data_IF_764008115938
#
_entry.id   IF_764008115938
#
_cell.length_a   1.000
_cell.length_b   1.000
_cell.length_c   1.000
_cell.angle_alpha   90.00
_cell.angle_beta   90.00
_cell.angle_gamma   90.00
#
_symmetry.space_group_name_H-M   'P 1'
#
loop_
_entity.id
_entity.type
_entity.pdbx_description
1 polymer ?
#
# COMPACT_ATOMS: atom_id res chain seq x y z
N UNK A 1 -4.23 -26.86 -14.75
CA UNK A 1 -3.50 -25.46 -14.28
C UNK A 1 -2.03 -25.58 -15.04
N UNK A 2 -1.72 -24.91 -15.88
CA UNK A 2 -0.18 -24.52 -16.61
C UNK A 2 0.26 -23.46 -14.84
N UNK A 3 0.89 -24.10 -14.33
CA UNK A 3 1.58 -23.68 -12.95
C UNK A 3 2.63 -22.14 -13.12
N UNK A 4 1.49 -21.10 -12.63
CA UNK A 4 2.71 -20.01 -12.96
C UNK A 4 4.03 -20.14 -12.32
N UNK A 5 4.69 -20.20 -13.04
CA UNK A 5 6.52 -20.23 -13.38
C UNK A 5 6.65 -18.94 -12.58
N UNK A 6 6.96 -19.22 -11.23
CA UNK A 6 7.62 -18.43 -10.32
C UNK A 6 9.27 -17.45 -11.16
N UNK A 7 8.78 -16.05 -11.73
CA UNK A 7 9.72 -15.46 -12.65
C UNK A 7 11.12 -14.83 -11.67
N UNK A 8 11.75 -15.99 -11.07
CA UNK A 8 12.94 -15.78 -9.93
C UNK A 8 14.00 -15.09 -10.75
N UNK A 9 14.45 -14.79 -12.13
CA UNK A 9 15.22 -13.93 -12.60
C UNK A 9 14.50 -12.28 -12.79
N UNK A 10 12.81 -12.11 -12.86
CA UNK A 10 12.46 -11.13 -12.69
C UNK A 10 12.46 -10.23 -11.79
N UNK A 11 12.43 -10.63 -10.47
CA UNK A 11 12.97 -10.22 -9.14
C UNK A 11 14.27 -9.44 -9.08
N UNK A 12 15.25 -9.83 -9.82
CA UNK A 12 16.88 -9.51 -9.78
C UNK A 12 16.72 -8.71 -11.76
N UNK A 13 16.06 -8.38 -12.01
CA UNK A 13 16.05 -7.48 -13.24
C UNK A 13 15.64 -6.25 -12.76
N UNK A 14 16.48 -5.01 -12.79
CA UNK A 14 16.20 -4.07 -12.54
C UNK A 14 15.26 -2.93 -13.33
N UNK A 15 15.15 -3.39 -14.79
CA UNK A 15 14.71 -2.91 -15.83
C UNK A 15 12.40 -2.94 -15.20
N UNK A 16 12.46 -4.38 -14.30
CA UNK A 16 11.20 -4.44 -13.95
C UNK A 16 10.92 -3.11 -12.95
N UNK A 17 9.80 -2.83 -13.00
CA UNK A 17 9.12 -1.69 -12.48
C UNK A 17 8.29 -2.42 -10.71
N UNK A 18 8.62 -1.71 -9.92
CA UNK A 18 8.46 -2.25 -8.88
C UNK A 18 7.11 -1.70 -8.00
N UNK A 19 6.56 -2.06 -7.54
CA UNK A 19 5.27 -1.12 -6.89
C UNK A 19 5.58 -0.27 -5.86
N UNK A 20 6.94 -0.83 -5.06
CA UNK A 20 7.44 0.00 -4.00
C UNK A 20 8.13 1.89 -4.74
N UNK A 21 8.46 1.16 -5.61
CA UNK A 21 9.06 2.96 -6.38
C UNK A 21 8.09 3.75 -6.87
N UNK A 22 6.55 3.34 -6.58
CA UNK A 22 5.50 4.26 -7.30
C UNK A 22 5.23 5.19 -5.80
N UNK A 23 5.25 6.27 -5.90
CA UNK A 23 4.57 7.62 -4.81
C UNK A 23 3.98 8.56 -5.73
N UNK A 24 2.70 9.22 -4.84
CA UNK A 24 2.03 10.32 -5.16
C UNK A 24 3.04 11.62 -4.55
N UNK A 25 4.13 11.87 -5.14
CA UNK A 25 4.66 13.32 -5.36
C UNK A 25 4.61 14.01 -5.93
N UNK A 26 4.58 15.63 -5.48
CA UNK A 26 5.14 16.89 -6.06
C UNK A 26 6.13 16.74 -6.76
N UNK A 27 6.92 18.05 -7.22
CA UNK A 27 8.16 18.15 -7.77
C UNK A 27 8.75 18.73 -6.83
N UNK A 28 10.37 18.38 -6.56
CA UNK A 28 11.16 19.68 -5.48
C UNK A 28 10.32 21.13 -6.04
N UNK A 29 9.96 21.43 -6.84
CA UNK A 29 9.52 23.39 -7.13
C UNK A 29 8.23 23.06 -6.97
N UNK A 30 7.10 22.01 -7.11
CA UNK A 30 6.05 22.24 -6.34
C UNK A 30 5.70 20.90 -5.62
N UNK A 31 5.80 20.45 -4.39
CA UNK A 31 5.14 19.92 -3.71
C UNK A 31 4.08 19.53 -3.09
N UNK A 32 3.54 18.43 -3.31
CA UNK A 32 2.11 18.35 -2.85
C UNK A 32 1.76 18.59 -1.67
N UNK A 33 0.83 19.68 -1.26
CA UNK A 33 0.58 20.08 0.08
C UNK A 33 -0.49 19.83 1.00
N UNK A 34 -0.30 19.65 1.68
CA UNK A 34 -1.61 19.40 2.91
C UNK A 34 -2.92 19.80 2.52
N UNK A 35 -2.72 21.40 2.43
CA UNK A 35 -4.22 22.05 1.71
C UNK A 35 -4.62 21.60 0.28
N UNK A 36 -3.95 20.97 -0.35
CA UNK A 36 -4.57 19.82 -1.58
C UNK A 36 -5.01 18.94 -0.99
N UNK A 37 -4.69 17.97 -0.54
CA UNK A 37 -4.52 16.24 0.33
C UNK A 37 -5.82 16.33 0.85
N UNK A 38 -6.06 17.32 2.04
CA UNK A 38 -6.71 16.83 2.98
C UNK A 38 -8.06 16.99 2.41
N UNK A 39 -8.70 18.12 2.15
CA UNK A 39 -10.05 18.13 1.58
C UNK A 39 -10.18 16.96 0.50
N UNK A 40 -9.12 16.41 -0.05
CA UNK A 40 -9.64 15.47 -0.82
C UNK A 40 -9.60 14.34 -0.14
N UNK A 41 -8.93 14.00 0.76
CA UNK A 41 -8.81 12.81 1.81
C UNK A 41 -10.22 12.81 2.43
N UNK A 42 -10.94 13.94 3.12
CA UNK A 42 -11.92 14.27 3.75
C UNK A 42 -13.29 13.70 2.76
N UNK A 43 -13.02 14.42 1.74
CA UNK A 43 -13.94 13.71 0.76
C UNK A 43 -14.45 12.40 0.39
N UNK A 44 -12.83 11.79 0.55
CA UNK A 44 -13.09 9.49 0.48
C UNK A 44 -13.78 9.35 1.72
N UNK A 45 -13.46 9.82 2.81
CA UNK A 45 -13.65 9.77 3.90
C UNK A 45 -15.46 9.98 4.05
N UNK A 46 -15.78 10.83 4.06
CA UNK A 46 -17.14 10.90 3.65
C UNK A 46 -18.39 10.22 2.91
N UNK A 47 -17.44 10.01 1.83
CA UNK A 47 -18.13 8.88 1.31
C UNK A 47 -17.88 8.08 1.08
N UNK A 48 -17.20 7.17 1.86
CA UNK A 48 -16.85 5.45 2.80
C UNK A 48 -15.79 4.72 1.79
N UNK A 49 -14.85 5.87 0.99
CA UNK A 49 -13.96 5.08 -0.24
C UNK A 49 -12.78 4.91 1.12
N UNK A 50 -12.60 5.58 1.95
CA UNK A 50 -11.53 5.45 3.03
C UNK A 50 -12.01 5.17 4.51
N UNK A 51 -11.69 4.84 5.19
CA UNK A 51 -11.68 4.43 6.85
C UNK A 51 -10.40 4.60 7.43
N UNK A 52 -10.55 5.35 8.18
CA UNK A 52 -9.10 6.00 8.62
C UNK A 52 -9.78 5.64 10.30
N UNK A 53 -8.40 4.91 11.25
CA UNK A 53 -9.02 4.52 12.28
C UNK A 53 -7.72 5.17 13.21
N UNK A 54 -7.97 5.13 14.37
CA UNK A 54 -6.67 5.86 15.86
C UNK A 54 -6.32 4.92 16.03
N UNK A 55 -5.12 4.85 16.49
CA UNK A 55 -3.49 4.17 17.39
C UNK A 55 -4.67 3.05 18.06
N UNK A 56 -5.76 2.92 18.26
CA UNK A 56 -6.87 1.70 18.73
C UNK A 56 -6.73 0.49 17.71
N UNK A 57 -6.33 0.99 16.76
CA UNK A 57 -7.07 -0.44 15.30
C UNK A 57 -5.77 -1.08 15.77
N UNK A 58 -6.21 -2.55 15.35
CA UNK A 58 -5.09 -3.91 16.22
C UNK A 58 -4.31 -3.79 15.54
N UNK A 59 -3.73 -3.30 14.54
CA UNK A 59 -2.24 -3.25 13.67
C UNK A 59 -1.71 -2.17 14.64
N UNK A 60 -1.87 -1.34 14.99
CA UNK A 60 -1.35 -0.08 15.31
C UNK A 60 -0.97 -0.18 16.78
N UNK A 61 -1.97 -1.07 17.51
CA UNK A 61 -1.86 -1.24 18.63
C UNK A 61 -0.86 -2.27 19.17
N UNK A 62 -0.19 -3.32 17.99
CA UNK A 62 0.46 -4.60 17.79
C UNK A 62 2.20 -3.31 17.79
N UNK A 63 1.96 -2.54 16.89
CA UNK A 63 2.96 -1.99 16.53
C UNK A 63 3.71 -0.85 17.56
N UNK A 64 2.67 -0.25 18.32
CA UNK A 64 3.19 0.55 19.48
C UNK A 64 3.55 -0.32 20.80
N UNK A 65 3.20 -1.58 20.91
CA UNK A 65 3.50 -2.83 21.62
C UNK A 65 5.19 -2.85 22.08
N UNK A 66 5.46 -3.07 20.15
CA UNK A 66 6.87 -3.23 19.90
C UNK A 66 7.35 -1.87 19.83
N UNK A 67 6.99 -0.93 19.84
CA UNK A 67 7.89 0.44 20.22
C UNK A 67 8.14 0.51 21.42
N UNK A 68 7.30 0.34 22.26
CA UNK A 68 7.15 0.22 23.61
C UNK A 68 8.55 -0.46 24.42
N UNK A 69 8.60 -1.79 23.65
CA UNK A 69 9.68 -2.77 23.99
C UNK A 69 11.00 -2.72 23.44
N UNK A 70 10.76 -1.72 22.34
CA UNK A 70 12.38 -1.37 21.65
C UNK A 70 13.17 -0.54 22.56
N UNK A 71 12.12 1.00 23.11
CA UNK A 71 12.31 2.15 23.80
C UNK A 71 12.89 1.56 24.93
N UNK A 72 12.02 0.71 25.85
CA UNK A 72 12.33 -0.23 27.40
C UNK A 72 14.09 -0.62 27.61
N UNK A 73 14.39 -0.65 26.21
CA UNK A 73 15.56 -1.68 25.96
C UNK A 73 16.55 -0.45 25.37
N UNK A 74 16.06 0.44 25.10
CA UNK A 74 17.52 1.50 24.76
C UNK A 74 17.83 1.05 23.13
N UNK A 75 16.87 0.53 22.92
CA UNK A 75 17.66 0.62 20.86
C UNK A 75 16.38 1.62 20.01
N UNK A 76 16.94 1.60 18.97
CA UNK A 76 16.00 2.57 17.88
C UNK A 76 15.11 2.52 17.71
N UNK A 77 14.24 3.04 16.77
CA UNK A 77 13.08 2.84 16.33
C UNK A 77 12.94 1.43 15.59
N UNK A 78 11.81 0.34 15.62
CA UNK A 78 11.53 -1.06 14.90
C UNK A 78 11.34 -0.58 13.57
N UNK A 79 12.07 -1.53 12.57
CA UNK A 79 12.03 -1.32 11.00
C UNK A 79 10.73 -2.23 11.08
N UNK A 80 10.38 -2.84 9.98
CA UNK A 80 9.82 -3.66 9.34
C UNK A 80 9.55 -4.99 10.17
N UNK A 81 10.53 -5.75 10.12
CA UNK A 81 10.71 -7.22 10.56
C UNK A 81 10.37 -7.07 11.81
N UNK A 82 10.96 -6.60 13.01
CA UNK A 82 10.07 -6.50 14.52
C UNK A 82 8.63 -6.62 14.20
N UNK A 83 8.06 -5.71 13.41
CA UNK A 83 6.60 -5.24 13.50
C UNK A 83 5.91 -6.04 13.26
N UNK A 84 6.44 -6.32 11.55
CA UNK A 84 5.39 -7.74 11.03
C UNK A 84 5.73 -8.82 11.86
N UNK A 85 6.34 -9.39 12.81
CA UNK A 85 7.17 -10.81 13.16
C UNK A 85 5.62 -10.53 14.37
N UNK A 86 5.62 -9.38 15.28
CA UNK A 86 5.28 -8.92 16.12
C UNK A 86 3.74 -9.63 15.55
N UNK A 87 3.05 -9.13 14.60
CA UNK A 87 1.92 -9.00 14.11
C UNK A 87 1.60 -10.20 13.60
N UNK A 88 2.07 -11.17 13.06
CA UNK A 88 2.36 -12.82 12.62
C UNK A 88 2.23 -14.09 13.50
N UNK A 89 2.74 -13.14 14.86
CA UNK A 89 2.57 -14.09 16.09
C UNK A 89 1.57 -13.66 17.02
N UNK A 90 1.30 -12.08 16.90
CA UNK A 90 0.22 -12.24 18.13
C UNK A 90 -1.48 -11.74 17.34
N UNK A 91 -1.30 -11.69 16.05
CA UNK A 91 -2.59 -11.52 15.07
C UNK A 91 -3.11 -12.83 14.38
N UNK A 92 -4.27 -13.61 15.06
CA UNK A 92 -4.81 -14.81 14.39
C UNK A 92 -5.40 -14.68 13.00
N UNK A 93 -5.45 -13.73 12.82
CA UNK A 93 -5.79 -13.59 10.83
C UNK A 93 -4.88 -13.08 10.48
N UNK A 94 -3.82 -12.86 10.51
CA UNK A 94 -1.78 -12.60 9.82
C UNK A 94 -2.42 -14.45 9.38
N UNK A 95 -1.70 -14.13 8.01
CA UNK A 95 -0.79 -15.17 7.53
C UNK A 95 -0.15 -15.58 7.11
N UNK A 96 0.98 -14.25 6.61
CA UNK A 96 1.98 -14.38 5.63
C UNK A 96 2.42 -12.74 5.38
N UNK A 97 3.98 -12.88 5.67
CA UNK A 97 4.28 -11.65 5.40
C UNK A 97 5.64 -11.64 4.30
N UNK A 98 6.35 -10.57 3.89
CA UNK A 98 6.83 -10.42 2.75
C UNK A 98 6.76 -11.23 1.83
N UNK A 99 5.39 -11.23 1.02
CA UNK A 99 5.09 -12.16 -0.01
C UNK A 99 5.41 -11.80 -1.44
N UNK A 100 6.11 -12.36 -2.10
CA UNK A 100 6.59 -11.99 -3.16
C UNK A 100 5.10 -11.77 -4.43
N UNK A 101 4.95 -10.86 -5.00
CA UNK A 101 3.51 -10.57 -5.95
C UNK A 101 4.38 -10.04 -7.38
N UNK A 102 3.60 -10.68 -8.10
CA UNK A 102 4.07 -10.24 -9.63
C UNK A 102 2.77 -9.95 -10.49
N UNK A 103 2.98 -9.21 -11.11
CA UNK A 103 1.99 -8.95 -12.50
C UNK A 103 2.84 -9.25 -13.91
N UNK A 104 2.36 -9.98 -15.19
CA UNK A 104 2.81 -10.07 -16.22
C UNK A 104 2.02 -8.87 -16.93
N UNK A 105 3.12 -8.11 -17.55
CA UNK A 105 2.72 -6.64 -18.35
C UNK A 105 2.44 -7.20 -20.03
N UNK A 106 3.81 -6.94 -20.33
CA UNK A 106 3.91 -7.04 -21.98
C UNK A 106 5.22 -7.46 -22.38
N UNK A 107 6.09 -7.74 -23.05
CA UNK A 107 7.27 -8.44 -23.88
C UNK A 107 8.04 -8.76 -22.36
N UNK A 108 7.84 -9.60 -21.23
CA UNK A 108 8.31 -10.26 -20.77
C UNK A 108 8.93 -9.29 -19.23
N UNK A 109 7.75 -8.42 -19.30
CA UNK A 109 8.05 -7.53 -18.39
C UNK A 109 6.68 -7.85 -17.21
N UNK A 110 7.79 -7.44 -16.01
CA UNK A 110 6.70 -7.70 -14.63
C UNK A 110 6.71 -6.70 -13.96
N UNK A 111 5.70 -6.69 -13.36
CA UNK A 111 5.17 -5.42 -12.32
C UNK A 111 5.18 -6.36 -11.29
N UNK A 112 6.47 -6.06 -10.50
CA UNK A 112 7.18 -7.18 -9.00
C UNK A 112 6.64 -6.19 -7.97
N UNK A 113 6.78 -7.09 -6.73
CA UNK A 113 6.64 -6.51 -5.47
C UNK A 113 6.66 -7.51 -4.02
N UNK A 114 6.83 -7.08 -2.80
CA UNK A 114 6.52 -7.91 -1.91
C UNK A 114 5.84 -6.94 -0.94
N UNK A 115 4.87 -7.82 -0.31
CA UNK A 115 3.47 -7.46 0.60
C UNK A 115 3.98 -7.49 1.84
N UNK A 116 4.08 -6.41 2.33
CA UNK A 116 4.45 -6.88 3.73
C UNK A 116 3.73 -7.40 4.82
N UNK A 117 2.32 -7.67 4.76
CA UNK A 117 1.47 -8.37 5.28
C UNK A 117 -0.08 -8.66 4.86
N UNK A 118 0.12 -9.93 4.89
CA UNK A 118 -1.67 -10.77 4.40
C UNK A 118 -2.55 -10.97 5.25
N UNK A 119 -3.97 -10.92 5.52
CA UNK A 119 -4.65 -11.17 6.24
C UNK A 119 -5.55 -11.37 5.69
N UNK A 120 -6.20 -12.40 6.47
CA UNK A 120 -7.79 -13.10 5.77
C UNK A 120 -9.02 -12.73 7.46
N UNK A 121 -9.88 -12.12 7.37
CA UNK A 121 -10.78 -11.51 8.02
C UNK A 121 -12.41 -12.03 7.24
N UNK A 122 -13.01 -13.04 7.64
CA UNK A 122 -14.37 -12.90 7.01
C UNK A 122 -14.70 -12.93 5.65
N UNK A 123 -13.95 -13.97 5.05
CA UNK A 123 -13.60 -13.75 3.76
C UNK A 123 -13.02 -12.63 2.88
N UNK A 124 -12.54 -11.65 3.76
CA UNK A 124 -11.86 -10.58 2.88
C UNK A 124 -10.50 -10.91 3.30
N UNK A 125 -9.36 -10.57 2.07
CA UNK A 125 -8.59 -10.35 2.61
C UNK A 125 -8.00 -9.02 2.37
N UNK A 126 -6.69 -9.01 3.54
CA UNK A 126 -6.27 -7.45 3.27
C UNK A 126 -5.00 -8.00 3.50
N UNK A 127 -4.60 -6.94 2.28
CA UNK A 127 -3.22 -6.68 2.06
C UNK A 127 -2.48 -5.12 2.88
N UNK A 128 -2.00 -5.46 3.66
CA UNK A 128 -1.59 -4.76 4.80
C UNK A 128 -0.62 -4.34 4.60
N UNK A 129 0.25 -2.65 4.67
CA UNK A 129 1.83 -2.21 4.48
C UNK A 129 2.18 -1.45 5.49
N UNK A 130 3.38 -1.35 6.37
CA UNK A 130 3.63 -1.38 7.40
C UNK A 130 4.86 0.93 6.68
N UNK A 131 3.90 1.42 7.47
CA UNK A 131 4.66 2.86 7.18
C UNK A 131 5.18 3.43 8.21
N UNK A 132 6.55 3.46 8.88
CA UNK A 132 6.80 3.99 10.02
C UNK A 132 7.10 5.14 10.08
N UNK A 133 6.68 6.14 10.87
CA UNK A 133 6.93 7.38 10.62
C UNK A 133 7.34 8.81 9.31
N UNK A 134 6.77 9.96 9.49
CA UNK A 134 6.51 10.67 8.13
C UNK A 134 5.85 10.85 7.04
N UNK A 135 5.82 8.84 6.16
CA UNK A 135 5.47 8.54 5.38
C UNK A 135 3.68 9.02 5.44
N UNK A 136 3.24 9.96 4.60
CA UNK A 136 1.93 10.15 4.14
C UNK A 136 0.86 9.35 4.20
N UNK A 137 0.28 8.99 4.27
CA UNK A 137 -0.95 7.71 3.74
C UNK A 137 -1.32 7.76 2.13
N UNK A 138 -1.29 9.22 2.04
CA UNK A 138 -1.27 9.49 0.32
C UNK A 138 -0.37 9.28 -0.64
N UNK A 139 0.99 9.59 0.01
CA UNK A 139 2.51 9.39 -0.14
C UNK A 139 2.42 7.84 -1.04
N UNK A 140 2.54 6.74 -0.02
CA UNK A 140 2.39 5.01 0.07
C UNK A 140 1.45 4.62 -1.05
N UNK A 141 -0.12 5.52 -0.86
CA UNK A 141 -1.39 4.86 -1.52
C UNK A 141 -0.65 3.82 -2.94
N UNK A 142 -0.33 4.41 -3.61
CA UNK A 142 -0.24 4.03 -5.38
C UNK A 142 1.01 2.42 -4.86
N UNK A 143 1.27 2.23 -3.95
CA UNK A 143 2.33 0.70 -3.63
C UNK A 143 1.65 -0.28 -3.43
N UNK A 144 0.49 0.34 -1.98
CA UNK A 144 -0.26 -1.32 -1.32
C UNK A 144 -1.38 -1.07 -1.79
N UNK A 145 -2.19 -0.23 -2.69
CA UNK A 145 -3.16 -0.16 -3.94
C UNK A 145 -2.76 -1.08 -5.15
N UNK A 146 -1.47 -1.29 -5.58
CA UNK A 146 -1.13 -2.01 -6.95
C UNK A 146 -0.67 -3.43 -6.26
N UNK A 147 -0.69 -3.43 -4.83
CA UNK A 147 -0.39 -4.99 -4.67
C UNK A 147 -2.04 -5.64 -4.30
N UNK A 148 -2.70 -4.96 -3.83
CA UNK A 148 -4.07 -5.31 -3.79
C UNK A 148 -4.48 -5.27 -5.04
N UNK A 149 -4.49 -4.12 -5.96
CA UNK A 149 -5.06 -5.06 -7.64
C UNK A 149 -3.88 -6.29 -7.76
N UNK A 150 -2.70 -6.49 -7.87
CA UNK A 150 -2.13 -7.69 -8.26
C UNK A 150 -2.99 -8.92 -7.28
N UNK A 151 -2.81 -8.81 -6.66
CA UNK A 151 -3.14 -9.96 -5.83
C UNK A 151 -4.74 -10.74 -6.16
N UNK A 152 -5.64 -9.47 -6.54
CA UNK A 152 -6.70 -9.76 -6.39
C UNK A 152 -6.72 -10.51 -8.01
N UNK A 153 -6.06 -10.00 -9.30
CA UNK A 153 -6.03 -10.36 -10.22
C UNK A 153 -4.84 -11.89 -10.27
N UNK A 154 -3.80 -11.88 -8.94
CA UNK A 154 -3.26 -13.42 -9.52
C UNK A 154 -4.84 -14.21 -8.62
N UNK A 155 -5.05 -14.06 -7.66
CA UNK A 155 -6.17 -15.41 -6.70
C UNK A 155 -7.44 -14.56 -7.55
N UNK A 156 -7.38 -14.11 -8.49
CA UNK A 156 -9.35 -14.23 -8.62
C UNK A 156 -10.32 -13.57 -7.87
N UNK A 157 -9.78 -13.10 -6.93
CA UNK A 157 -10.39 -12.43 -5.35
C UNK A 157 -12.06 -11.63 -6.08
N UNK A 158 -12.75 -12.29 -5.69
CA UNK A 158 -14.22 -11.33 -5.68
C UNK A 158 -14.08 -9.98 -5.69
N UNK A 159 -15.52 -9.22 -6.00
CA UNK A 159 -15.53 -7.84 -5.99
C UNK A 159 -15.76 -7.99 -4.36
N UNK A 160 -15.11 -6.41 -3.84
CA UNK A 160 -15.26 -6.41 -2.77
C UNK A 160 -14.96 -7.43 -1.29
N UNK A 161 -13.89 -8.37 -1.88
CA UNK A 161 -13.24 -9.42 -0.92
C UNK A 161 -12.00 -8.92 -0.55
N UNK A 162 -11.50 -7.75 -0.91
CA UNK A 162 -10.10 -7.45 -0.68
C UNK A 162 -9.58 -5.82 -0.37
N UNK A 163 -9.23 -5.69 0.71
CA UNK A 163 -9.01 -4.38 1.30
C UNK A 163 -7.58 -4.37 1.37
N UNK A 164 -7.53 -2.91 1.48
CA UNK A 164 -5.51 -2.22 1.38
C UNK A 164 -5.81 -1.63 2.61
N UNK A 165 -4.78 -1.90 3.41
CA UNK A 165 -4.25 -1.35 4.71
C UNK A 165 -2.71 -0.66 4.73
N UNK A 166 -2.93 0.53 4.94
CA UNK A 166 -1.61 1.41 5.14
C UNK A 166 -1.68 1.92 6.77
N UNK A 167 -1.00 1.58 7.68
CA UNK A 167 -0.89 1.23 9.09
C UNK A 167 0.91 1.92 9.52
N UNK A 168 0.39 2.26 10.66
CA UNK A 168 1.54 2.97 11.12
C UNK A 168 1.16 2.28 12.96
N UNK A 169 2.05 3.25 13.72
CA UNK A 169 1.74 3.06 15.19
C UNK A 169 0.64 3.90 16.00
N UNK A 170 0.53 4.79 14.69
CA UNK A 170 -0.83 5.90 15.48
C UNK A 170 -2.00 6.10 14.63
N UNK A 171 -2.32 5.04 13.80
CA UNK A 171 -3.58 4.83 13.25
C UNK A 171 -3.08 3.73 11.83
N UNK A 172 -4.30 3.26 11.36
CA UNK A 172 -4.45 2.52 9.76
C UNK A 172 -5.47 3.51 9.07
N UNK A 173 -5.21 3.12 7.46
CA UNK A 173 -5.87 3.34 6.31
C UNK A 173 -6.36 2.37 5.67
N UNK A 174 -7.93 2.04 5.62
CA UNK A 174 -8.33 0.98 4.99
C UNK A 174 -9.39 1.48 3.56
N UNK A 175 -8.55 0.88 2.66
CA UNK A 175 -9.66 1.22 1.63
C UNK A 175 -9.70 0.23 0.20
N UNK A 176 -10.68 0.11 -0.52
CA UNK A 176 -10.59 -0.89 -1.52
C UNK A 176 -9.69 -0.58 -2.71
N UNK A 177 -8.47 -1.19 -3.26
CA UNK A 177 -7.44 -1.35 -4.27
C UNK A 177 -7.83 -0.36 -5.45
N UNK A 178 -9.48 -0.30 -5.93
CA UNK A 178 -10.09 -0.03 -6.78
C UNK A 178 -10.08 1.65 -7.06
N UNK A 179 -9.92 2.49 -5.54
CA UNK A 179 -9.76 3.85 -5.41
C UNK A 179 -8.70 4.31 -6.09
N UNK A 180 -7.88 3.40 -6.63
CA UNK A 180 -6.67 4.22 -7.30
C UNK A 180 -6.82 4.20 -8.79
N UNK A 181 -7.70 3.60 -9.56
CA UNK A 181 -8.09 3.15 -11.04
C UNK A 181 -9.43 4.24 -11.00
N UNK A 182 -9.98 4.77 -9.67
CA UNK A 182 -10.90 5.64 -10.01
C UNK A 182 -11.15 7.00 -9.39
N UNK A 183 -10.94 6.96 -8.08
CA UNK A 183 -10.86 8.88 -7.23
C UNK A 183 -9.77 8.99 -7.18
N UNK A 184 -8.47 8.48 -7.13
CA UNK A 184 -7.32 8.62 -7.35
C UNK A 184 -6.65 9.17 -8.27
N UNK A 185 -7.17 8.46 -8.95
CA UNK A 185 -6.73 8.89 -10.69
C UNK A 185 -7.40 10.28 -11.00
N UNK A 186 -8.78 10.11 -11.01
CA UNK A 186 -9.39 11.78 -11.62
C UNK A 186 -9.00 12.59 -10.77
N UNK A 187 -8.68 12.51 -9.39
CA UNK A 187 -8.27 13.71 -8.50
C UNK A 187 -6.78 14.23 -9.46
N UNK A 188 -5.69 13.25 -9.50
CA UNK A 188 -4.45 13.00 -10.34
C UNK A 188 -4.60 13.98 -11.54
N UNK A 189 -5.33 13.65 -12.14
CA UNK A 189 -5.68 14.25 -13.39
C UNK A 189 -6.14 15.47 -13.72
N UNK A 190 -7.58 15.88 -12.67
CA UNK A 190 -7.79 17.45 -12.01
C UNK A 190 -6.17 17.96 -12.08
N UNK A 191 -5.70 17.73 -11.09
CA UNK A 191 -4.48 18.43 -10.11
C UNK A 191 -3.32 18.62 -11.45
N UNK A 192 -2.92 17.35 -12.29
CA UNK A 192 -1.92 17.87 -13.18
C UNK A 192 -2.69 18.73 -14.23
N UNK A 193 -3.69 19.24 -14.51
CA UNK A 193 -4.50 20.07 -15.13
C UNK A 193 -4.20 21.57 -15.07
N UNK A 194 -3.77 22.08 -13.69
CA UNK A 194 -3.99 22.99 -12.85
C UNK A 194 -2.39 23.23 -12.52
N UNK A 195 -1.51 22.26 -12.87
CA UNK A 195 0.24 22.30 -11.85
C UNK A 195 0.73 22.82 -13.33
N UNK A 196 1.91 23.39 -13.00
CA UNK A 196 3.25 23.85 -13.51
C UNK A 196 3.68 22.51 -14.40
N UNK A 197 3.83 21.84 -13.06
CA UNK A 197 4.99 20.26 -12.59
C UNK A 197 3.73 19.31 -12.49
N UNK A 198 4.15 18.03 -13.80
CA UNK A 198 3.10 16.87 -13.27
C UNK A 198 3.71 16.41 -12.26
N UNK A 199 3.33 15.40 -11.48
CA UNK A 199 3.20 14.33 -9.98
C UNK A 199 4.59 13.74 -10.74
N UNK A 200 5.37 13.31 -9.77
CA UNK A 200 6.17 12.73 -10.47
C UNK A 200 6.41 11.31 -10.89
N UNK A 201 5.10 10.30 -10.48
CA UNK A 201 4.90 9.36 -11.05
C UNK A 201 3.28 8.78 -11.36
N UNK A 202 3.03 8.74 -12.17
CA UNK A 202 1.49 8.39 -12.14
C UNK A 202 1.40 6.82 -13.22
N UNK A 203 2.68 6.32 -13.54
CA UNK A 203 2.38 5.63 -15.01
C UNK A 203 1.70 4.65 -14.55
N UNK A 204 1.81 3.96 -13.07
CA UNK A 204 0.97 2.36 -12.95
C UNK A 204 -0.32 2.53 -13.02
N UNK A 205 -0.94 3.57 -13.48
CA UNK A 205 -2.33 3.03 -13.94
C UNK A 205 -2.48 2.48 -15.21
N UNK A 206 -1.11 2.63 -16.26
CA UNK A 206 -1.50 1.72 -17.50
C UNK A 206 -1.33 0.17 -17.47
N UNK A 207 -0.79 0.07 -16.28
CA UNK A 207 -0.79 -1.81 -16.21
C UNK A 207 -2.22 -2.55 -15.70
N UNK A 208 -3.14 -1.65 -15.96
CA UNK A 208 -4.26 -2.28 -15.17
C UNK A 208 -5.81 -1.63 -16.43
N UNK A 209 -5.09 -1.21 -17.62
CA UNK A 209 -5.58 -0.91 -18.82
C UNK A 209 -4.68 -1.76 -20.01
#
# INVERSE_FOLDING_TARGET
MEGHIIPQNAFNDQFNPRASDYKILGTNREPLKAPIINPFIKELQENGYLHIYDQNHRLSKIAQNVYKRFQKKGYSKPGHDPILTAIIKDDVSSYAIEVPIWKFIQNNFFLLGHIDLIQFRCETVYVADFKPDEYSFFTSLPQVGLYGLMLKEFLQIPKGKIVCVSFDKNGAWEYQPQILLTKIKQFLDKLNKTRRTRLIDTSWFRFFY
#
